data_IF_858885323460
#
_entry.id   IF_858885323460
#
_cell.length_a   1.000
_cell.length_b   1.000
_cell.length_c   1.000
_cell.angle_alpha   90.00
_cell.angle_beta   90.00
_cell.angle_gamma   90.00
#
_symmetry.space_group_name_H-M   'P 1'
#
loop_
_entity.id
_entity.type
_entity.pdbx_description
1 polymer ?
#
# COMPACT_ATOMS: atom_id res chain seq x y z
N UNK A 1 -4.09 19.70 8.30
CA UNK A 1 -3.59 18.77 8.61
C UNK A 1 -5.24 17.63 8.47
N UNK A 2 -4.91 16.10 8.61
CA UNK A 2 -5.90 15.07 8.77
C UNK A 2 -6.43 14.86 9.90
N UNK A 3 -4.92 13.86 10.34
CA UNK A 3 -4.97 13.68 11.81
C UNK A 3 -3.80 13.74 12.36
N UNK A 4 -3.95 14.17 13.74
CA UNK A 4 -2.26 13.81 14.95
C UNK A 4 -2.75 12.94 16.11
N UNK A 5 -1.28 12.59 16.56
CA UNK A 5 -1.67 11.55 17.55
C UNK A 5 -0.09 10.47 18.08
N UNK A 6 0.05 10.57 18.99
CA UNK A 6 1.22 9.84 19.58
C UNK A 6 0.70 8.17 18.70
N UNK A 7 1.81 7.44 18.38
CA UNK A 7 2.23 6.14 18.09
C UNK A 7 2.84 5.53 17.89
N UNK A 8 3.37 4.31 18.55
CA UNK A 8 4.71 3.64 18.67
C UNK A 8 5.37 2.85 17.48
N UNK A 9 6.41 3.68 16.86
CA UNK A 9 6.93 3.50 15.56
C UNK A 9 8.06 2.07 15.98
N UNK A 10 8.82 1.32 15.28
CA UNK A 10 9.49 0.50 14.99
C UNK A 10 10.64 0.95 14.85
N UNK A 11 11.98 1.29 15.88
CA UNK A 11 13.09 2.28 14.85
C UNK A 11 14.47 1.06 14.47
N UNK A 12 14.74 -0.28 15.03
CA UNK A 12 15.36 -1.05 14.66
C UNK A 12 15.34 -2.11 15.39
N UNK A 13 15.39 -3.51 15.08
CA UNK A 13 15.44 -4.81 15.76
C UNK A 13 15.63 -4.36 17.44
N UNK A 14 16.59 -4.00 17.56
CA UNK A 14 17.60 -3.85 18.95
C UNK A 14 16.53 -3.03 19.79
N UNK A 15 16.53 -1.44 19.12
CA UNK A 15 15.62 -0.62 19.38
C UNK A 15 14.17 -0.81 20.15
N UNK A 16 13.41 -1.31 19.64
CA UNK A 16 12.19 -1.85 20.12
C UNK A 16 11.09 -1.16 19.45
N UNK A 17 10.11 -0.72 19.87
CA UNK A 17 9.00 1.05 19.77
C UNK A 17 9.25 1.69 20.67
N UNK A 18 9.08 3.17 19.86
CA UNK A 18 8.97 4.39 20.87
C UNK A 18 8.22 5.19 20.63
N UNK A 19 7.38 5.63 21.13
CA UNK A 19 6.55 6.85 21.20
C UNK A 19 6.63 8.28 20.35
N UNK A 20 6.11 8.38 19.36
CA UNK A 20 6.58 9.80 18.47
C UNK A 20 5.41 10.00 18.33
N UNK A 21 5.10 11.27 18.03
CA UNK A 21 4.31 12.21 17.38
C UNK A 21 3.89 12.28 15.83
N UNK A 22 2.81 11.57 15.45
CA UNK A 22 2.79 11.72 14.16
C UNK A 22 1.17 12.63 13.62
N UNK A 23 1.57 13.15 12.28
CA UNK A 23 0.91 14.22 11.45
C UNK A 23 0.42 13.56 10.39
N UNK A 24 -0.78 13.37 10.06
CA UNK A 24 -1.14 13.34 8.15
C UNK A 24 -1.46 14.50 7.67
N UNK A 25 -0.96 15.27 7.07
CA UNK A 25 -1.17 16.13 6.21
C UNK A 25 -1.71 16.11 5.15
N UNK A 26 -2.67 16.87 4.76
CA UNK A 26 -3.78 17.25 3.65
C UNK A 26 -3.26 17.03 2.32
N UNK A 27 -1.84 17.09 2.32
CA UNK A 27 -0.79 16.94 1.15
C UNK A 27 -0.53 15.32 0.69
N UNK A 28 -0.78 14.74 1.82
CA UNK A 28 -0.44 13.14 1.69
C UNK A 28 0.70 12.66 1.87
N UNK A 29 1.46 13.13 2.90
CA UNK A 29 2.78 13.34 3.95
C UNK A 29 2.36 12.05 5.66
N UNK A 30 2.70 11.46 5.79
CA UNK A 30 2.98 11.17 6.97
C UNK A 30 3.88 11.48 7.43
N UNK A 31 4.18 12.18 8.65
CA UNK A 31 5.14 12.72 9.07
C UNK A 31 5.17 12.76 10.45
N UNK A 32 6.40 12.23 10.80
CA UNK A 32 6.40 12.62 12.71
C UNK A 32 7.85 12.69 13.26
N UNK A 33 7.45 13.53 14.45
CA UNK A 33 8.55 14.27 15.26
C UNK A 33 8.52 13.39 16.55
N UNK A 34 9.60 13.85 17.28
CA UNK A 34 9.60 12.95 18.78
C UNK A 34 8.44 13.32 19.76
N UNK A 35 8.32 14.79 19.70
CA UNK A 35 6.72 15.17 20.68
C UNK A 35 5.88 15.90 19.52
N UNK A 36 4.88 16.35 20.25
CA UNK A 36 4.14 17.30 19.85
C UNK A 36 4.64 18.29 19.39
N UNK A 37 4.66 19.08 17.93
CA UNK A 37 5.64 20.07 17.74
C UNK A 37 4.61 21.20 18.27
N UNK A 38 5.63 22.15 18.79
CA UNK A 38 5.38 23.55 19.23
C UNK A 38 4.77 24.85 18.14
N UNK A 39 6.02 24.73 17.51
CA UNK A 39 5.84 25.86 16.21
C UNK A 39 5.79 25.16 15.35
N UNK A 40 5.01 25.36 14.14
CA UNK A 40 4.22 25.20 12.89
C UNK A 40 5.62 24.83 12.37
N UNK A 41 6.59 25.76 12.17
CA UNK A 41 7.85 25.15 11.76
C UNK A 41 8.79 24.30 11.77
N UNK A 42 8.73 23.47 12.76
CA UNK A 42 9.52 22.90 13.46
C UNK A 42 9.43 21.23 12.30
N UNK A 43 11.06 21.33 12.05
CA UNK A 43 11.36 20.05 11.46
C UNK A 43 10.80 18.75 11.67
N UNK A 44 10.00 17.98 10.88
CA UNK A 44 9.66 16.38 11.28
C UNK A 44 11.03 15.60 11.00
N UNK A 45 11.58 14.90 11.97
CA UNK A 45 12.04 13.88 11.96
C UNK A 45 11.93 12.76 10.90
N UNK A 46 11.53 12.55 10.36
CA UNK A 46 11.01 11.82 8.96
C UNK A 46 9.77 12.26 8.44
N UNK A 47 9.26 11.91 7.40
CA UNK A 47 8.21 12.12 6.49
C UNK A 47 8.30 10.82 5.81
N UNK A 48 7.01 9.99 4.84
CA UNK A 48 6.80 9.24 3.90
C UNK A 48 5.44 10.08 3.57
N UNK A 49 5.78 10.09 2.01
CA UNK A 49 4.65 10.52 1.20
C UNK A 49 3.81 9.03 0.72
N UNK A 50 2.38 8.74 1.05
CA UNK A 50 1.76 7.96 0.71
C UNK A 50 1.47 7.66 -0.57
N UNK A 51 1.80 8.16 -1.79
CA UNK A 51 1.08 8.03 -2.85
C UNK A 51 1.82 6.79 -3.53
N UNK A 52 1.16 5.64 -3.67
CA UNK A 52 1.38 4.31 -3.92
C UNK A 52 1.99 3.70 -3.04
N UNK A 53 1.48 3.79 -1.64
CA UNK A 53 2.10 3.61 -0.24
C UNK A 53 1.24 2.19 -0.50
N UNK A 54 1.49 0.98 0.07
CA UNK A 54 0.81 0.21 0.42
C UNK A 54 0.51 0.04 1.70
N UNK A 55 -0.60 -0.76 2.30
CA UNK A 55 -0.77 -0.32 3.70
C UNK A 55 -1.13 -2.30 3.86
N UNK A 56 -0.19 -3.02 4.77
CA UNK A 56 -0.45 -4.16 5.72
C UNK A 56 -0.79 -4.22 7.02
N UNK A 57 -2.26 -4.82 7.37
CA UNK A 57 -2.51 -5.48 8.10
C UNK A 57 -1.55 -6.28 8.89
N UNK A 58 -0.92 -6.14 10.19
CA UNK A 58 -0.74 -7.30 10.98
C UNK A 58 -1.89 -7.94 11.90
N UNK A 59 -1.50 -9.49 11.79
CA UNK A 59 -2.80 -10.00 12.71
C UNK A 59 -2.70 -9.46 14.14
N UNK A 60 -1.84 -8.75 14.95
CA UNK A 60 -1.92 -7.70 15.89
C UNK A 60 -3.01 -6.61 15.74
N UNK A 61 -4.08 -6.03 16.59
CA UNK A 61 -5.40 -5.27 17.03
C UNK A 61 -4.97 -4.22 17.03
N UNK A 62 -3.85 -4.32 16.97
CA UNK A 62 -3.27 -3.07 17.30
C UNK A 62 -2.28 -2.38 16.40
N UNK A 63 -1.47 -3.47 15.66
CA UNK A 63 0.06 -3.09 14.63
C UNK A 63 -0.81 -2.66 13.67
N UNK A 64 -0.29 -1.92 12.75
CA UNK A 64 -0.35 -1.65 11.13
C UNK A 64 1.17 -1.35 10.37
N UNK A 65 1.42 -1.57 9.56
CA UNK A 65 2.78 -0.94 8.67
C UNK A 65 2.09 -0.46 7.28
N UNK A 66 3.26 0.59 7.02
CA UNK A 66 2.90 1.88 6.11
C UNK A 66 3.88 1.48 5.26
N UNK A 67 4.23 1.08 3.91
CA UNK A 67 5.35 0.97 2.84
C UNK A 67 4.88 1.59 1.80
N UNK A 68 6.20 2.95 1.72
CA UNK A 68 5.89 3.45 0.60
C UNK A 68 7.15 2.97 -0.66
N UNK A 69 6.40 3.58 -1.31
CA UNK A 69 6.99 3.38 -3.09
C UNK A 69 8.20 3.71 -3.13
N UNK A 70 8.75 3.68 -2.51
CA UNK A 70 10.54 3.84 -2.39
C UNK A 70 10.66 2.43 -1.45
N UNK A 71 9.87 1.86 -0.86
CA UNK A 71 10.67 0.59 -0.36
C UNK A 71 10.86 0.68 1.59
N UNK A 72 10.32 2.01 1.75
CA UNK A 72 10.38 2.79 3.38
C UNK A 72 9.35 2.09 4.10
N UNK A 73 9.28 1.38 4.89
CA UNK A 73 8.53 0.95 6.09
C UNK A 73 8.56 1.45 7.30
N UNK A 74 7.17 2.10 7.38
CA UNK A 74 6.92 2.69 9.15
C UNK A 74 5.85 1.07 9.74
N UNK A 75 6.19 0.36 10.57
CA UNK A 75 5.73 -0.39 11.01
C UNK A 75 5.28 0.37 12.80
N UNK A 76 3.87 0.31 12.72
CA UNK A 76 3.38 1.32 13.91
C UNK A 76 2.12 0.91 14.88
N UNK A 77 2.35 0.59 15.95
CA UNK A 77 1.24 0.71 16.89
C UNK A 77 0.67 1.94 17.61
N UNK A 78 -1.08 1.52 17.43
CA UNK A 78 -1.73 2.46 17.90
C UNK A 78 -1.88 2.17 19.86
N UNK A 79 -2.51 2.95 20.77
CA UNK A 79 -3.09 2.61 21.98
C UNK A 79 -3.58 1.28 22.27
N UNK A 80 -4.84 1.28 20.75
CA UNK A 80 -5.81 0.94 21.02
C UNK A 80 -6.33 0.08 19.43
N UNK A 81 -7.10 -0.71 19.28
CA UNK A 81 -7.62 -1.25 17.95
C UNK A 81 -8.95 0.20 17.26
N UNK A 82 -9.52 0.88 18.43
CA UNK A 82 -10.16 2.00 17.20
C UNK A 82 -9.75 2.95 17.41
N UNK A 83 -8.13 3.04 17.85
CA UNK A 83 -7.02 4.58 17.54
C UNK A 83 -6.60 3.71 16.03
N UNK A 84 -6.15 2.79 16.52
CA UNK A 84 -5.72 2.13 14.92
C UNK A 84 -6.32 2.12 13.45
N UNK A 85 -7.86 1.44 14.10
CA UNK A 85 -8.53 1.77 12.51
C UNK A 85 -9.17 3.12 12.11
N UNK A 86 -8.88 3.96 13.03
CA UNK A 86 -9.04 5.98 12.80
C UNK A 86 -7.82 5.82 11.86
N UNK A 87 -6.81 5.03 12.34
CA UNK A 87 -5.70 5.64 11.82
C UNK A 87 -5.39 5.26 10.23
N UNK A 88 -6.12 3.77 10.47
CA UNK A 88 -6.09 3.28 8.84
C UNK A 88 -7.02 3.99 7.74
N UNK A 89 -7.66 4.16 8.60
CA UNK A 89 -9.12 4.80 7.43
C UNK A 89 -8.38 6.21 7.14
N UNK A 90 -8.06 6.86 7.93
CA UNK A 90 -8.17 8.43 7.61
C UNK A 90 -6.05 8.43 6.47
N UNK A 91 -5.05 7.25 6.55
CA UNK A 91 -4.11 7.19 5.81
C UNK A 91 -5.19 6.97 4.59
N UNK A 92 -6.16 5.80 4.50
CA UNK A 92 -6.72 5.04 3.06
C UNK A 92 -7.35 5.92 2.57
N UNK A 93 -8.12 6.93 3.06
CA UNK A 93 -8.31 8.28 2.79
C UNK A 93 -7.53 9.20 2.12
N UNK A 94 -7.06 9.26 2.87
CA UNK A 94 -5.57 10.43 2.00
C UNK A 94 -5.06 10.12 1.25
N UNK A 95 -4.24 8.49 1.14
CA UNK A 95 -4.07 8.16 -0.10
C UNK A 95 -4.90 7.95 -1.43
N UNK A 96 -6.40 7.94 -1.20
CA UNK A 96 -7.30 7.62 -2.26
C UNK A 96 -7.36 8.65 -3.08
N UNK A 97 -7.79 10.02 -1.94
CA UNK A 97 -7.65 11.56 -2.42
C UNK A 97 -6.45 11.77 -3.19
N UNK A 98 -5.36 11.62 -2.79
CA UNK A 98 -4.30 11.69 -3.12
C UNK A 98 -3.77 11.44 -5.00
N UNK A 99 -4.38 10.13 -4.85
CA UNK A 99 -3.73 9.59 -6.25
C UNK A 99 -5.20 9.73 -7.23
N UNK A 100 -6.50 10.37 -6.72
CA UNK A 100 -7.54 10.74 -7.26
C UNK A 100 -6.70 12.18 -8.03
N UNK A 101 -6.19 13.03 -6.97
CA UNK A 101 -6.08 14.70 -7.18
C UNK A 101 -5.18 14.29 -8.72
N UNK A 102 -4.19 13.32 -9.07
CA UNK A 102 -3.31 12.92 -9.35
C UNK A 102 -3.64 12.43 -10.74
N UNK A 103 -4.42 11.49 -10.69
CA UNK A 103 -5.18 11.11 -11.87
C UNK A 103 -6.00 12.28 -12.60
N UNK A 104 -6.62 12.83 -12.18
CA UNK A 104 -7.69 14.39 -12.29
C UNK A 104 -6.74 15.14 -13.36
N UNK A 105 -5.05 15.50 -12.67
CA UNK A 105 -4.34 16.50 -13.23
C UNK A 105 -3.86 15.73 -14.55
N UNK A 106 -3.26 14.15 -14.72
CA UNK A 106 -3.56 13.91 -16.00
C UNK A 106 -4.43 13.79 -17.01
N UNK A 107 -6.12 13.88 -16.30
CA UNK A 107 -6.45 13.66 -17.35
C UNK A 107 -7.03 15.71 -18.04
N UNK A 108 -6.39 16.55 -17.38
CA UNK A 108 -7.00 17.56 -17.83
C UNK A 108 -5.83 18.34 -18.64
N UNK A 109 -4.48 17.71 -18.03
CA UNK A 109 -3.11 18.31 -18.94
C UNK A 109 -2.94 17.68 -20.42
N UNK A 110 -4.18 16.70 -20.64
CA UNK A 110 -3.81 16.25 -21.72
C UNK A 110 -2.92 15.06 -22.36
N UNK A 111 -1.96 14.74 -21.42
CA UNK A 111 -1.30 13.54 -21.57
C UNK A 111 -1.89 12.38 -21.25
N UNK A 112 -2.80 11.86 -22.29
CA UNK A 112 -3.21 10.54 -22.30
C UNK A 112 -2.29 9.08 -21.33
N UNK A 113 -1.96 8.62 -20.91
CA UNK A 113 -1.23 7.33 -20.58
C UNK A 113 -2.61 6.80 -21.27
N UNK A 114 -2.19 6.05 -22.69
CA UNK A 114 -3.40 5.15 -23.62
C UNK A 114 -2.65 3.93 -22.43
N UNK A 115 -3.58 3.28 -22.17
CA UNK A 115 -3.41 1.99 -21.55
C UNK A 115 -4.09 1.41 -22.36
N UNK A 116 -3.06 0.45 -23.07
CA UNK A 116 -4.36 -0.40 -24.24
C UNK A 116 -4.94 -1.41 -23.85
N UNK A 117 -6.14 -1.09 -23.47
CA UNK A 117 -7.36 -1.82 -23.25
C UNK A 117 -7.94 -2.44 -24.44
N UNK A 118 -7.16 -3.32 -24.84
CA UNK A 118 -7.51 -3.98 -25.77
C UNK A 118 -8.99 -4.09 -26.19
N UNK A 119 -10.23 -3.84 -27.03
CA UNK A 119 -11.32 -3.61 -26.82
C UNK A 119 -11.91 -4.96 -27.49
N UNK A 120 -12.51 -5.71 -26.99
CA UNK A 120 -13.58 -6.15 -27.67
C UNK A 120 -14.80 -5.87 -26.44
N UNK A 121 -15.61 -5.55 -27.37
CA UNK A 121 -17.03 -5.15 -27.11
C UNK A 121 -17.77 -6.84 -27.26
N UNK A 122 -18.88 -7.50 -26.90
CA UNK A 122 -20.13 -6.72 -26.49
C UNK A 122 -20.53 -7.93 -26.15
N UNK A 123 -21.90 -7.44 -25.31
CA UNK A 123 -23.20 -8.00 -25.04
C UNK A 123 -23.19 -9.56 -24.27
N UNK A 124 -23.10 -9.39 -23.05
CA UNK A 124 -24.40 -9.98 -22.07
C UNK A 124 -24.43 -9.62 -20.53
N UNK A 125 -25.75 -9.73 -20.34
CA UNK A 125 -25.86 -9.10 -18.36
C UNK A 125 -25.36 -10.60 -17.80
N UNK A 126 -25.31 -10.40 -16.91
CA UNK A 126 -25.71 -11.32 -15.43
C UNK A 126 -25.10 -12.57 -15.16
N UNK A 127 -23.61 -12.13 -14.61
CA UNK A 127 -23.58 -13.23 -13.45
C UNK A 127 -22.02 -13.36 -13.32
N UNK A 128 -21.84 -13.10 -11.58
CA UNK A 128 -20.40 -13.21 -11.35
C UNK A 128 -20.53 -14.36 -10.56
N UNK A 129 -18.86 -14.81 -11.00
CA UNK A 129 -18.41 -15.35 -10.79
C UNK A 129 -17.07 -15.74 -11.77
N UNK A 130 -15.90 -15.68 -11.18
CA UNK A 130 -14.95 -15.77 -11.75
C UNK A 130 -13.40 -16.17 -11.26
N UNK A 131 -14.13 -17.54 -11.05
CA UNK A 131 -12.57 -18.69 -10.65
C UNK A 131 -11.73 -18.76 -12.09
N UNK A 132 -10.50 -18.25 -11.33
CA UNK A 132 -9.75 -18.02 -12.80
C UNK A 132 -8.38 -19.49 -12.84
N UNK A 133 -9.68 -20.52 -14.10
CA UNK A 133 -9.17 -21.24 -14.17
C UNK A 133 -8.31 -20.99 -15.90
N UNK A 134 -6.47 -21.43 -15.50
CA UNK A 134 -5.65 -20.88 -16.25
C UNK A 134 -5.54 -22.63 -16.99
N UNK A 135 -6.25 -22.54 -18.31
CA UNK A 135 -6.22 -23.42 -19.29
C UNK A 135 -5.13 -22.73 -20.85
N UNK A 136 -3.99 -23.46 -20.62
CA UNK A 136 -3.43 -23.37 -21.75
C UNK A 136 -3.97 -24.22 -23.06
N UNK A 137 -4.42 -23.81 -24.05
CA UNK A 137 -4.77 -24.51 -25.24
C UNK A 137 -3.24 -24.48 -26.58
N UNK A 138 -3.22 -25.90 -26.69
CA UNK A 138 -2.07 -25.60 -27.88
C UNK A 138 -3.36 -26.84 -29.09
N UNK A 139 -2.85 -26.10 -29.89
CA UNK A 139 -3.76 -27.21 -31.26
C UNK A 139 -2.66 -27.67 -31.13
N UNK A 140 -2.60 -29.23 -31.10
CA UNK A 140 -2.08 -30.36 -32.00
C UNK A 140 -2.29 -31.40 -30.57
N UNK A 141 -3.35 -32.37 -30.94
CA UNK A 141 -3.71 -33.47 -29.96
C UNK A 141 -2.32 -34.56 -30.04
N UNK A 142 -1.83 -34.41 -28.23
CA UNK A 142 -1.00 -35.33 -28.00
C UNK A 142 -0.22 -35.28 -26.50
N UNK A 143 -0.97 -35.57 -25.49
CA UNK A 143 -1.11 -36.03 -24.25
C UNK A 143 0.11 -35.94 -23.85
N UNK A 144 1.08 -35.11 -23.06
CA UNK A 144 2.56 -35.04 -22.95
C UNK A 144 2.36 -35.01 -21.14
N UNK A 145 2.43 -35.71 -20.25
CA UNK A 145 2.53 -35.55 -18.74
C UNK A 145 4.00 -34.96 -18.73
N UNK A 146 4.51 -33.84 -18.16
CA UNK A 146 5.87 -33.03 -17.84
C UNK A 146 5.39 -33.20 -16.28
N UNK A 147 6.46 -34.30 -15.60
CA UNK A 147 6.73 -34.26 -14.25
C UNK A 147 7.82 -32.84 -14.20
N UNK A 148 7.53 -32.29 -13.29
CA UNK A 148 7.83 -30.64 -13.18
C UNK A 148 8.87 -30.79 -11.56
N UNK A 149 9.12 -31.76 -11.42
CA UNK A 149 9.97 -32.62 -10.12
C UNK A 149 11.20 -32.02 -10.16
N UNK A 150 11.67 -31.43 -11.58
CA UNK A 150 13.20 -31.23 -12.28
C UNK A 150 14.15 -29.70 -12.25
N UNK A 151 12.53 -29.29 -12.17
CA UNK A 151 13.33 -27.48 -12.11
C UNK A 151 13.52 -26.74 -10.96
N UNK A 152 13.01 -27.77 -9.60
CA UNK A 152 13.69 -27.37 -8.08
C UNK A 152 14.53 -27.73 -8.18
N UNK A 153 16.30 -27.50 -8.83
CA UNK A 153 17.23 -27.88 -8.48
C UNK A 153 18.09 -26.65 -8.17
N UNK A 154 18.16 -26.23 -6.30
CA UNK A 154 18.88 -25.15 -5.96
C UNK A 154 20.25 -25.97 -6.12
N UNK A 155 21.12 -24.50 -6.19
CA UNK A 155 22.69 -24.65 -6.98
C UNK A 155 23.28 -24.62 -5.15
N UNK A 156 23.62 -25.49 -5.63
CA UNK A 156 24.70 -25.70 -3.99
C UNK A 156 25.82 -25.44 -4.00
N UNK A 157 26.34 -24.58 -3.02
CA UNK A 157 27.77 -23.65 -2.85
C UNK A 157 28.76 -24.19 -3.34
#
# INVERSE_FOLDING_TARGET
MLMEGYLKKKLSLLKGYRDQWFVLTKDGYLKYYVEKPIEEDQKPKGQMLLLLSDMNEKSDHVSFKVKSANNNVFRLRAENREKRNAWIKAIIEAKTKLNNRMFKGFYDTGERLQINVDQENDDTGCDFDYTPELETVSEDGGAIETDISSLFKTPKK
#
